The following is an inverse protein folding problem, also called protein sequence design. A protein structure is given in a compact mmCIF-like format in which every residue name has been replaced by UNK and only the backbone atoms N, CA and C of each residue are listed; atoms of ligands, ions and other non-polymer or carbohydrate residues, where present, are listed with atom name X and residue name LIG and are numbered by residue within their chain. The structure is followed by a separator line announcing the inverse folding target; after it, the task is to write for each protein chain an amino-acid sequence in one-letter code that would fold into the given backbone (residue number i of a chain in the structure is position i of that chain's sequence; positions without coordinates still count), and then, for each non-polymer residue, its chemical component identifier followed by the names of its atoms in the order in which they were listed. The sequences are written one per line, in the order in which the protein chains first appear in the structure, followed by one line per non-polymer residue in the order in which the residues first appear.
data_IF_618902373031
#
_entry.id   IF_618902373031
#
_cell.length_a   1.000
_cell.length_b   1.000
_cell.length_c   1.000
_cell.angle_alpha   90.00
_cell.angle_beta   90.00
_cell.angle_gamma   90.00
#
_symmetry.space_group_name_H-M   'P 1'
#
loop_
_entity.id
_entity.type
_entity.pdbx_description
1 polymer ?
#
# COMPACT_ATOMS: atom_id res chain seq x y z
N UNK A 1 -5.32 8.56 3.38
CA UNK A 1 -4.57 8.59 2.06
C UNK A 1 -3.76 7.26 2.02
N UNK A 2 -3.62 6.40 1.32
CA UNK A 2 -2.64 5.71 0.96
C UNK A 2 -1.01 6.09 0.83
N UNK A 3 -0.12 5.25 1.42
CA UNK A 3 1.57 5.41 0.53
C UNK A 3 1.62 4.41 -0.23
N UNK A 4 2.02 4.73 -1.22
CA UNK A 4 1.97 3.75 -2.52
C UNK A 4 3.64 3.26 -2.78
N UNK A 5 3.96 2.16 -2.23
CA UNK A 5 4.74 1.45 -2.12
C UNK A 5 5.58 0.51 -3.55
N UNK A 6 6.48 0.28 -3.58
CA UNK A 6 7.56 0.01 -4.66
C UNK A 6 7.62 -1.43 -4.07
N UNK A 7 6.80 -2.65 -4.29
CA UNK A 7 7.63 -3.76 -3.34
C UNK A 7 8.18 -4.59 -4.38
N UNK A 8 8.50 -4.49 -5.51
CA UNK A 8 9.95 -4.71 -6.27
C UNK A 8 10.30 -4.08 -7.33
N UNK A 9 11.44 -3.23 -6.29
CA UNK A 9 11.90 -2.20 -6.56
C UNK A 9 13.90 -2.54 -6.00
N UNK A 10 14.61 -1.70 -6.85
CA UNK A 10 15.65 -1.42 -5.77
C UNK A 10 16.08 0.18 -6.01
N UNK A 11 16.06 1.08 -4.73
CA UNK A 11 15.78 0.39 -3.52
C UNK A 11 14.02 -0.22 -3.37
N UNK A 12 13.87 -0.44 -2.17
CA UNK A 12 12.14 -0.85 -2.35
C UNK A 12 11.62 0.79 -1.52
N UNK A 13 10.94 1.40 -2.05
CA UNK A 13 10.19 2.88 -1.70
C UNK A 13 8.91 2.95 -1.57
N UNK A 14 8.70 4.26 -0.24
CA UNK A 14 7.11 4.61 -0.66
C UNK A 14 7.67 5.65 -1.42
N UNK A 15 6.79 5.89 -2.90
CA UNK A 15 7.09 7.05 -3.86
C UNK A 15 5.77 8.10 -4.01
N UNK A 16 5.08 7.78 -3.43
CA UNK A 16 3.44 8.62 -3.52
C UNK A 16 2.57 8.38 -2.64
N UNK A 17 1.56 9.06 -2.91
CA UNK A 17 0.38 8.86 -2.09
C UNK A 17 -0.49 9.22 -2.77
N UNK A 18 -1.64 8.09 -2.79
CA UNK A 18 -2.85 7.92 -3.52
C UNK A 18 -3.98 7.70 -2.20
N UNK A 19 -5.57 7.74 -2.87
CA UNK A 19 -6.76 7.96 -2.26
C UNK A 19 -7.32 6.81 -2.57
N UNK A 20 -8.55 6.58 -1.95
CA UNK A 20 -9.61 5.56 -2.02
C UNK A 20 -10.98 6.36 -2.48
N UNK A 21 -11.15 5.89 -3.82
CA UNK A 21 -12.08 6.04 -4.75
C UNK A 21 -13.05 5.73 -5.09
N UNK A 22 -13.16 4.52 -4.53
CA UNK A 22 -14.56 3.86 -4.62
C UNK A 22 -13.98 2.31 -3.40
N UNK A 23 -14.64 2.36 -2.55
CA UNK A 23 -14.39 1.52 -1.36
C UNK A 23 -14.85 0.17 -1.72
N UNK A 24 -14.79 -0.60 -1.04
CA UNK A 24 -14.67 -2.68 -1.20
C UNK A 24 -15.70 -2.53 -2.06
N UNK A 25 -15.38 -3.48 -3.16
CA UNK A 25 -16.32 -3.98 -3.46
C UNK A 25 -15.56 -5.30 -4.63
N UNK A 26 -16.71 -6.35 -4.45
CA UNK A 26 -15.95 -7.51 -5.16
C UNK A 26 -14.99 -7.96 -6.86
N UNK A 27 -14.34 -8.67 -6.36
CA UNK A 27 -12.44 -8.19 -7.81
C UNK A 27 -13.03 -9.65 -8.59
N UNK A 28 -14.05 -9.19 -9.36
CA UNK A 28 -14.00 -10.43 -10.27
C UNK A 28 -13.21 -10.85 -11.47
N UNK A 29 -11.81 -9.88 -11.12
CA UNK A 29 -10.39 -10.87 -11.58
C UNK A 29 -10.62 -12.13 -11.26
N UNK A 30 -10.60 -12.42 -9.93
CA UNK A 30 -10.67 -13.94 -9.15
C UNK A 30 -11.80 -14.99 -9.79
N UNK A 31 -12.67 -14.69 -10.78
CA UNK A 31 -13.31 -15.33 -11.53
C UNK A 31 -13.05 -15.42 -12.75
N UNK A 32 -12.49 -14.75 -13.43
CA UNK A 32 -11.72 -15.11 -14.89
C UNK A 32 -10.38 -16.23 -14.99
N UNK A 33 -10.96 -17.56 -15.78
CA UNK A 33 -9.40 -18.44 -15.37
C UNK A 33 -8.56 -18.29 -16.37
N UNK A 34 -8.61 -16.70 -17.31
CA UNK A 34 -7.10 -16.82 -17.47
C UNK A 34 -6.44 -15.77 -17.12
N UNK A 35 -6.87 -15.12 -15.88
CA UNK A 35 -6.20 -13.97 -15.15
C UNK A 35 -5.26 -14.64 -14.30
N UNK A 36 -3.83 -13.69 -14.18
CA UNK A 36 -2.88 -14.44 -13.34
C UNK A 36 -3.46 -14.44 -11.93
N UNK A 37 -4.73 -14.09 -11.33
CA UNK A 37 -5.13 -13.88 -10.14
C UNK A 37 -6.35 -14.73 -9.74
N UNK A 38 -6.24 -15.48 -11.05
CA UNK A 38 -7.93 -16.69 -10.95
C UNK A 38 -8.09 -17.59 -9.45
N UNK A 39 -9.11 -17.46 -8.91
CA UNK A 39 -9.37 -18.52 -7.62
C UNK A 39 -10.44 -19.85 -8.28
N UNK A 40 -10.35 -20.72 -8.30
CA UNK A 40 -11.41 -21.62 -8.79
C UNK A 40 -12.14 -21.67 -7.85
N UNK A 41 -12.26 -21.51 -6.60
CA UNK A 41 -12.86 -21.76 -5.44
C UNK A 41 -14.17 -20.45 -5.32
N UNK A 42 -13.71 -19.00 -5.80
CA UNK A 42 -14.63 -17.79 -6.17
C UNK A 42 -15.74 -18.14 -7.04
N UNK A 43 -16.65 -17.80 -6.77
CA UNK A 43 -17.96 -17.30 -7.84
C UNK A 43 -18.69 -16.05 -7.60
N UNK A 44 -19.64 -15.78 -8.49
CA UNK A 44 -20.38 -14.64 -8.31
C UNK A 44 -21.69 -14.38 -7.19
N UNK A 45 -21.39 -16.00 -6.59
CA UNK A 45 -22.86 -16.23 -5.46
C UNK A 45 -21.53 -15.93 -4.44
N UNK A 46 -20.83 -16.70 -4.64
CA UNK A 46 -19.58 -16.25 -3.55
C UNK A 46 -18.45 -16.28 -3.33
N UNK A 47 -17.97 -14.80 -3.89
CA UNK A 47 -17.08 -13.86 -4.10
C UNK A 47 -16.38 -13.53 -2.95
N UNK A 48 -14.58 -14.35 -3.24
CA UNK A 48 -13.80 -14.48 -2.20
C UNK A 48 -12.89 -13.38 -1.60
N UNK A 49 -12.87 -12.54 -3.06
CA UNK A 49 -11.90 -11.72 -3.15
C UNK A 49 -12.62 -10.37 -3.42
N UNK A 50 -11.97 -9.19 -2.79
CA UNK A 50 -12.42 -7.78 -2.58
C UNK A 50 -11.19 -6.71 -3.50
N UNK A 51 -11.57 -5.51 -4.07
CA UNK A 51 -10.85 -4.78 -4.09
C UNK A 51 -11.37 -3.50 -4.28
N UNK A 52 -10.50 -2.17 -4.36
CA UNK A 52 -11.02 -1.11 -4.34
C UNK A 52 -10.31 -0.34 -5.28
N UNK A 53 -11.32 1.28 -5.61
CA UNK A 53 -10.45 1.45 -6.56
C UNK A 53 -9.70 2.38 -6.04
N UNK A 54 -8.36 3.23 -6.66
CA UNK A 54 -7.53 4.00 -6.05
C UNK A 54 -7.23 5.66 -7.18
N UNK A 55 -7.06 6.78 -6.58
CA UNK A 55 -6.46 7.46 -7.24
C UNK A 55 -5.26 7.93 -6.92
N UNK A 56 -4.42 8.11 -8.03
CA UNK A 56 -2.85 8.59 -7.75
C UNK A 56 -3.17 10.19 -7.52
N UNK A 57 -3.10 10.68 -5.97
CA UNK A 57 -2.92 11.95 -5.98
C UNK A 57 -1.73 13.18 -6.36
N UNK A 58 -0.77 12.40 -5.68
CA UNK A 58 1.08 13.02 -6.08
C UNK A 58 2.14 11.84 -5.70
N UNK A 59 3.05 12.03 -6.59
CA UNK A 59 4.49 11.69 -6.22
C UNK A 59 5.37 12.28 -5.12
N UNK A 60 5.93 11.37 -4.80
CA UNK A 60 7.07 12.45 -3.49
C UNK A 60 7.90 12.91 -4.08
N UNK A 61 8.55 14.08 -3.76
CA UNK A 61 10.09 15.16 -4.45
C UNK A 61 10.89 13.94 -4.09
N UNK A 62 11.10 13.07 -3.10
CA UNK A 62 12.37 12.48 -2.96
C UNK A 62 11.02 11.02 -2.36
N UNK A 63 11.81 9.59 -2.98
CA UNK A 63 10.86 8.15 -2.49
C UNK A 63 11.46 8.13 -0.90
N UNK A 64 10.94 7.72 0.09
CA UNK A 64 11.28 6.91 0.85
C UNK A 64 11.64 5.76 0.98
N UNK A 65 12.30 5.18 1.39
CA UNK A 65 13.27 4.17 1.17
C UNK A 65 12.99 3.20 2.58
N UNK A 66 12.79 1.74 2.17
CA UNK A 66 12.69 1.21 3.37
C UNK A 66 13.89 0.89 4.33
N UNK A 67 14.90 1.29 4.33
CA UNK A 67 16.08 1.73 4.83
C UNK A 67 15.91 2.85 6.00
N UNK A 68 15.81 3.89 5.02
CA UNK A 68 15.29 5.45 5.79
C UNK A 68 14.20 4.93 6.45
N UNK A 69 13.10 3.90 6.29
CA UNK A 69 11.99 3.99 7.27
C UNK A 69 12.36 3.15 8.62
N UNK A 70 13.36 2.03 8.44
CA UNK A 70 13.99 1.30 9.60
C UNK A 70 14.99 2.29 10.44
N UNK A 71 15.18 3.10 9.68
CA UNK A 71 16.67 4.04 10.07
C UNK A 71 15.89 4.86 11.39
N UNK A 72 14.55 5.22 11.28
CA UNK A 72 13.40 6.60 11.42
C UNK A 72 13.33 5.39 13.23
N UNK A 73 13.43 6.44 14.38
CA UNK A 73 13.03 6.27 15.49
C UNK A 73 11.62 6.42 15.57
N UNK A 74 10.74 7.36 15.18
CA UNK A 74 9.20 7.35 14.88
C UNK A 74 8.51 6.46 14.11
N UNK A 75 9.19 5.92 13.37
CA UNK A 75 8.22 4.43 12.38
C UNK A 75 8.80 3.10 13.04
N UNK A 76 9.36 3.08 14.26
CA UNK A 76 10.12 1.66 15.10
C UNK A 76 9.12 0.40 14.90
N UNK A 77 7.15 1.41 14.92
CA UNK A 77 6.30 0.20 15.19
C UNK A 77 5.67 -0.18 14.18
N UNK A 78 5.88 0.50 12.98
CA UNK A 78 5.25 0.93 11.68
C UNK A 78 5.39 -1.38 11.18
N UNK A 79 3.67 -1.45 10.78
CA UNK A 79 4.27 -3.00 10.08
C UNK A 79 4.97 -3.08 9.26
N UNK A 80 5.31 -2.44 7.88
CA UNK A 80 6.04 -2.42 6.91
C UNK A 80 7.56 -3.16 7.67
N UNK A 81 8.22 -2.63 9.01
CA UNK A 81 9.09 -2.79 8.68
C UNK A 81 9.17 -4.02 10.10
N UNK A 82 7.99 -4.39 10.57
CA UNK A 82 8.22 -5.98 11.45
C UNK A 82 8.79 -7.12 10.59
N UNK A 83 9.83 -7.70 10.74
CA UNK A 83 10.39 -9.03 10.96
C UNK A 83 8.79 -10.09 10.36
N UNK A 84 9.28 -10.37 8.89
CA UNK A 84 8.13 -11.42 8.50
C UNK A 84 6.76 -10.48 8.27
N UNK A 85 7.00 -9.58 8.31
CA UNK A 85 5.34 -8.88 7.47
C UNK A 85 5.47 -9.35 5.93
N UNK A 86 4.23 -9.64 5.40
CA UNK A 86 4.21 -10.37 4.46
C UNK A 86 2.65 -9.63 3.61
N UNK A 87 2.17 -8.64 4.46
CA UNK A 87 0.84 -7.87 4.51
C UNK A 87 0.98 -7.21 2.89
N UNK A 88 0.51 -7.20 1.85
CA UNK A 88 0.51 -6.04 0.86
C UNK A 88 -0.11 -4.97 1.10
N UNK A 89 -1.41 -5.00 2.20
CA UNK A 89 -2.09 -4.04 2.17
C UNK A 89 -2.24 -3.79 3.70
N UNK A 90 -1.47 -2.57 4.57
CA UNK A 90 -1.23 -2.30 5.68
C UNK A 90 -2.09 -1.34 6.46
N UNK A 91 -2.31 -1.63 7.54
CA UNK A 91 -3.04 -0.33 8.13
C UNK A 91 -1.78 0.77 8.47
N UNK A 92 -1.69 2.19 8.77
CA UNK A 92 -1.22 2.97 9.04
C UNK A 92 -1.26 4.09 10.29
N UNK A 93 -0.66 4.37 11.36
CA UNK A 93 -1.63 5.51 11.91
C UNK A 93 -1.05 6.84 11.35
N UNK A 94 -2.08 7.61 11.83
CA UNK A 94 -1.68 9.20 11.18
C UNK A 94 -0.20 9.70 11.48
N UNK A 95 0.50 9.12 12.43
CA UNK A 95 1.78 9.88 12.74
C UNK A 95 2.70 9.24 11.76
N UNK A 96 2.27 7.99 11.24
CA UNK A 96 3.29 7.45 10.67
C UNK A 96 3.69 7.83 9.19
N UNK A 97 1.80 7.80 9.10
CA UNK A 97 2.07 8.49 7.66
C UNK A 97 2.62 9.92 7.39
N UNK A 98 1.99 11.13 8.61
CA UNK A 98 2.43 12.15 8.22
C UNK A 98 4.35 12.35 8.51
N UNK A 99 4.75 11.73 9.15
CA UNK A 99 6.57 11.55 9.03
C UNK A 99 6.98 10.57 8.01
N UNK A 100 6.61 9.94 6.65
CA UNK A 100 6.99 9.22 5.62
C UNK A 100 6.61 10.61 4.87
N UNK A 101 5.73 11.32 4.78
CA UNK A 101 5.26 12.74 4.39
C UNK A 101 6.51 13.59 4.30
N UNK A 102 6.51 13.63 5.65
CA UNK A 102 7.89 14.94 5.89
C UNK A 102 9.34 14.46 5.13
N UNK A 103 9.33 12.92 5.44
CA UNK A 103 10.82 12.35 4.88
C UNK A 103 10.81 12.49 3.25
N UNK A 104 9.47 12.24 2.73
CA UNK A 104 9.44 12.60 0.92
C UNK A 104 9.48 14.01 0.59
N UNK A 105 9.41 15.26 1.42
CA UNK A 105 9.29 16.34 1.19
C UNK A 105 8.24 17.08 1.04
N UNK A 106 7.47 16.55 1.52
CA UNK A 106 5.61 17.14 1.99
C UNK A 106 5.40 17.56 2.84
N UNK A 107 4.77 19.14 2.84
CA UNK A 107 4.35 19.54 3.94
C UNK A 107 3.46 18.23 5.31
N UNK A 108 4.01 18.63 6.37
CA UNK A 108 2.54 17.73 7.39
C UNK A 108 1.33 18.54 7.06
N UNK A 109 0.71 17.23 7.00
CA UNK A 109 -0.75 17.56 6.48
C UNK A 109 -1.77 17.16 8.03
#
# INVERSE_FOLDING_TARGET
GILFYHSNAKPLSVVGVASVVREGYDDFHGLDPNDDHYDPKATQENPIWSMVDIKGERALPNPVTLDDIKANPKLKDMLLIRKGMRLSIQPITKQEFDEVLFMGGGSKG
#
